data_IF_769885059579
#
_entry.id   IF_769885059579
#
_cell.length_a   1.000
_cell.length_b   1.000
_cell.length_c   1.000
_cell.angle_alpha   90.00
_cell.angle_beta   90.00
_cell.angle_gamma   90.00
#
_symmetry.space_group_name_H-M   'P 1'
#
loop_
_entity.id
_entity.type
_entity.pdbx_description
1 polymer ?
#
# COMPACT_ATOMS: atom_id res chain seq x y z
N UNK A 1 5.11 4.29 -20.18
CA UNK A 1 3.87 4.82 -20.07
C UNK A 1 3.24 3.70 -18.63
N UNK A 2 3.26 2.43 -19.19
CA UNK A 2 2.66 1.25 -17.94
C UNK A 2 3.87 1.30 -17.41
N UNK A 3 4.79 1.53 -17.26
CA UNK A 3 5.66 1.95 -15.93
C UNK A 3 5.80 2.92 -15.21
N UNK A 4 5.46 4.13 -15.83
CA UNK A 4 5.42 4.91 -15.08
C UNK A 4 4.34 5.10 -14.13
N UNK A 5 3.06 4.21 -14.43
CA UNK A 5 2.12 4.27 -14.00
C UNK A 5 2.10 3.50 -12.57
N UNK A 6 2.88 2.23 -12.60
CA UNK A 6 3.58 1.08 -11.49
C UNK A 6 4.03 1.84 -10.81
N UNK A 7 4.84 2.87 -11.49
CA UNK A 7 6.24 3.59 -10.26
C UNK A 7 5.97 4.47 -9.34
N UNK A 8 4.76 5.17 -10.13
CA UNK A 8 3.98 5.85 -9.54
C UNK A 8 2.90 5.82 -8.60
N UNK A 9 2.25 4.65 -8.82
CA UNK A 9 1.41 3.76 -7.90
C UNK A 9 1.95 3.27 -6.94
N UNK A 10 3.30 2.28 -6.73
CA UNK A 10 3.96 1.31 -5.73
C UNK A 10 4.70 2.74 -5.14
N UNK A 11 5.20 3.58 -5.90
CA UNK A 11 5.95 4.65 -4.76
C UNK A 11 4.85 5.17 -3.94
N UNK A 12 3.72 5.43 -4.28
CA UNK A 12 2.78 6.33 -3.21
C UNK A 12 2.04 5.55 -2.77
N UNK A 13 1.91 4.12 -2.54
CA UNK A 13 1.56 3.02 -1.77
C UNK A 13 2.67 2.64 -0.84
N UNK A 14 4.08 2.60 -0.84
CA UNK A 14 5.18 2.84 -0.46
C UNK A 14 5.56 3.91 0.93
N UNK A 15 5.53 4.82 0.31
CA UNK A 15 5.41 6.24 0.75
C UNK A 15 4.43 6.33 2.34
N UNK A 16 2.88 6.04 1.96
CA UNK A 16 2.20 5.94 2.67
C UNK A 16 2.26 5.40 4.13
N UNK A 17 3.44 3.61 3.46
CA UNK A 17 3.70 2.28 3.87
C UNK A 17 3.99 3.00 4.94
N UNK A 18 5.32 3.60 4.59
CA UNK A 18 6.66 4.59 5.32
C UNK A 18 6.11 4.99 6.64
N UNK A 19 5.02 6.00 6.23
CA UNK A 19 4.51 6.77 7.44
C UNK A 19 3.30 6.35 8.28
N UNK A 20 2.92 4.88 8.12
CA UNK A 20 1.78 4.22 8.84
C UNK A 20 3.14 3.45 9.79
N UNK A 21 3.84 2.80 8.96
CA UNK A 21 5.71 2.16 9.94
C UNK A 21 5.75 3.07 10.97
N UNK A 22 6.01 4.25 10.93
CA UNK A 22 6.41 5.09 11.56
C UNK A 22 5.05 4.58 13.13
N UNK A 23 3.72 5.17 12.13
CA UNK A 23 2.51 5.27 13.72
C UNK A 23 2.97 4.26 14.12
N UNK A 24 3.21 2.84 13.52
CA UNK A 24 2.93 1.52 14.16
C UNK A 24 4.14 1.37 14.67
N UNK A 25 5.34 2.07 15.07
CA UNK A 25 6.42 1.85 15.68
C UNK A 25 6.33 2.75 17.11
N UNK A 26 5.26 3.74 17.03
CA UNK A 26 4.69 4.66 18.02
C UNK A 26 3.85 4.21 18.92
N UNK A 27 2.77 3.00 18.28
CA UNK A 27 1.61 2.53 18.68
C UNK A 27 2.64 1.00 19.80
N UNK A 28 3.28 0.42 18.93
CA UNK A 28 4.15 -0.94 20.12
C UNK A 28 4.97 -0.30 20.94
N UNK A 29 5.45 1.11 20.79
CA UNK A 29 6.29 1.70 22.21
C UNK A 29 6.03 0.91 23.65
N UNK A 30 6.37 0.41 23.98
CA UNK A 30 5.90 -0.28 25.19
C UNK A 30 6.45 -1.64 25.27
N UNK A 31 6.53 -2.30 23.84
CA UNK A 31 6.37 -3.53 23.79
C UNK A 31 8.45 -4.05 23.58
N UNK A 32 8.62 -4.89 24.29
CA UNK A 32 9.82 -5.37 23.36
C UNK A 32 10.01 -5.29 22.57
N UNK A 33 11.21 -5.38 21.65
CA UNK A 33 11.93 -5.85 20.84
C UNK A 33 11.38 -7.10 19.93
N UNK A 34 11.22 -8.15 20.95
CA UNK A 34 11.10 -9.02 20.40
C UNK A 34 9.85 -9.82 20.00
N UNK A 35 9.04 -8.45 20.91
CA UNK A 35 7.40 -8.57 21.20
C UNK A 35 6.71 -8.20 19.84
N UNK A 36 7.60 -7.17 19.13
CA UNK A 36 7.24 -6.25 18.02
C UNK A 36 7.83 -6.56 16.81
N UNK A 37 8.67 -7.53 16.90
CA UNK A 37 8.87 -8.04 15.37
C UNK A 37 8.55 -8.71 14.68
N UNK A 38 7.95 -9.58 15.36
CA UNK A 38 6.90 -10.67 14.36
C UNK A 38 5.72 -9.65 13.84
N UNK A 39 4.96 -9.07 14.56
CA UNK A 39 4.03 -7.30 13.81
C UNK A 39 4.86 -6.29 12.64
N UNK A 40 5.63 -6.10 12.91
CA UNK A 40 6.64 -5.29 11.93
C UNK A 40 7.11 -6.06 10.58
N UNK A 41 7.63 -7.26 10.51
CA UNK A 41 7.68 -7.93 9.71
C UNK A 41 6.81 -8.71 8.79
N UNK A 42 5.34 -8.86 9.35
CA UNK A 42 3.96 -8.90 8.90
C UNK A 42 4.11 -7.45 8.44
N UNK A 43 3.83 -6.71 8.87
CA UNK A 43 3.92 -4.92 8.33
C UNK A 43 4.64 -4.82 6.90
N UNK A 44 6.00 -5.22 7.07
CA UNK A 44 6.33 -4.94 5.96
C UNK A 44 6.18 -5.77 4.44
N UNK A 45 6.01 -6.64 4.98
CA UNK A 45 5.43 -8.11 3.96
C UNK A 45 4.07 -7.74 3.33
N UNK A 46 3.27 -7.20 4.12
CA UNK A 46 1.94 -6.28 3.61
C UNK A 46 2.11 -5.42 2.59
N UNK A 47 3.00 -4.24 2.62
CA UNK A 47 3.17 -3.19 2.61
C UNK A 47 3.68 -3.53 1.25
N UNK A 48 4.47 -4.14 1.27
CA UNK A 48 5.51 -4.71 -0.48
C UNK A 48 4.10 -5.32 -1.14
N UNK A 49 3.07 -6.66 -0.73
CA UNK A 49 2.78 -7.33 -1.68
C UNK A 49 1.36 -6.37 -1.96
N UNK A 50 0.79 -5.71 -0.77
CA UNK A 50 -0.75 -4.68 -1.29
C UNK A 50 -0.22 -3.94 -2.46
N UNK A 51 0.97 -2.72 -2.23
CA UNK A 51 1.68 -2.22 -3.16
C UNK A 51 1.96 -2.68 -4.62
N UNK A 52 2.37 -3.93 -4.54
CA UNK A 52 3.12 -4.19 -5.58
C UNK A 52 1.47 -4.94 -6.57
N UNK A 53 0.65 -5.51 -5.98
CA UNK A 53 -0.99 -5.74 -6.02
C UNK A 53 -1.60 -4.33 -7.18
N UNK A 54 -1.93 -2.94 -5.97
CA UNK A 54 -1.96 -2.05 -6.34
C UNK A 54 -1.75 -1.29 -7.63
N UNK A 55 -0.22 -1.63 -8.17
CA UNK A 55 0.46 -0.86 -8.81
C UNK A 55 0.16 -1.77 -10.35
N UNK A 56 0.09 -2.76 -10.51
CA UNK A 56 -0.59 -3.97 -11.40
C UNK A 56 -1.82 -3.65 -11.62
N UNK A 57 -2.77 -3.21 -10.42
CA UNK A 57 -4.21 -3.22 -10.49
C UNK A 57 -4.53 -1.93 -11.27
N UNK A 58 -3.38 -0.90 -11.14
CA UNK A 58 -3.61 0.30 -11.41
C UNK A 58 -3.08 0.42 -13.51
N UNK A 59 -1.70 -0.39 -13.55
CA UNK A 59 -2.18 -0.51 -15.13
C UNK A 59 -3.09 -1.09 -15.38
N UNK A 60 -3.95 -2.39 -15.12
CA UNK A 60 -5.06 -2.49 -15.87
C UNK A 60 -5.76 -2.03 -16.21
N UNK A 61 -6.22 -1.27 -14.85
CA UNK A 61 -7.43 -0.12 -15.39
C UNK A 61 -7.10 0.89 -15.58
N UNK A 62 -5.42 1.91 -16.01
CA UNK A 62 -5.55 2.66 -17.24
C UNK A 62 -5.49 2.30 -18.22
N UNK A 63 -5.24 1.06 -18.81
CA UNK A 63 -5.16 0.56 -20.36
C UNK A 63 -6.85 0.14 -20.28
N UNK A 64 -7.22 -0.74 -19.56
CA UNK A 64 -9.11 -0.66 -19.84
C UNK A 64 -10.10 1.46 -19.81
N UNK A 65 -9.36 1.96 -18.74
CA UNK A 65 -10.20 3.36 -19.25
C UNK A 65 -9.78 3.82 -20.64
N UNK A 66 -8.51 3.29 -21.39
CA UNK A 66 -8.06 4.34 -22.51
C UNK A 66 -8.48 3.39 -23.71
N UNK A 67 -8.76 2.07 -23.70
CA UNK A 67 -9.16 1.20 -24.82
C UNK A 67 -10.81 0.85 -24.91
N UNK A 68 -11.53 0.77 -23.32
CA UNK A 68 -12.69 0.83 -23.94
C UNK A 68 -13.45 2.05 -23.58
N UNK A 69 -13.14 2.80 -22.71
CA UNK A 69 -13.98 4.45 -22.16
C UNK A 69 -13.45 5.68 -23.37
N UNK A 70 -12.24 5.15 -24.07
CA UNK A 70 -12.09 6.22 -24.79
C UNK A 70 -11.37 7.32 -24.14
N UNK A 71 -11.23 7.53 -23.20
CA UNK A 71 -10.52 8.27 -22.33
C UNK A 71 -8.56 8.58 -22.58
N UNK A 72 -8.83 10.23 -21.99
CA UNK A 72 -7.20 10.60 -23.24
C UNK A 72 -6.19 9.76 -21.85
N UNK A 73 -4.98 9.79 -22.41
CA UNK A 73 -4.36 8.32 -21.57
C UNK A 73 -3.66 9.16 -20.20
N UNK A 74 -3.80 10.51 -20.56
CA UNK A 74 -3.10 11.19 -19.46
C UNK A 74 -4.11 11.11 -18.00
N UNK A 75 -5.86 11.24 -18.35
CA UNK A 75 -6.82 11.34 -17.41
C UNK A 75 -6.77 9.61 -16.74
N UNK A 76 -6.84 9.04 -17.81
CA UNK A 76 -6.86 7.85 -17.53
C UNK A 76 -6.10 6.92 -16.63
N UNK A 77 -4.73 7.42 -16.32
CA UNK A 77 -3.43 7.52 -15.88
C UNK A 77 -3.82 7.83 -14.47
N UNK A 78 -3.89 9.12 -14.43
CA UNK A 78 -4.17 10.10 -13.22
C UNK A 78 -5.45 9.33 -12.49
N UNK A 79 -6.46 9.25 -13.05
CA UNK A 79 -7.93 8.28 -12.36
C UNK A 79 -6.80 7.05 -11.78
N UNK A 80 -6.70 6.36 -12.48
CA UNK A 80 -5.99 5.02 -11.81
C UNK A 80 -4.52 5.09 -11.01
N UNK A 81 -4.00 5.92 -10.86
CA UNK A 81 -3.07 6.21 -10.40
C UNK A 81 -4.02 6.39 -8.80
N UNK A 82 -4.49 7.62 -9.20
CA UNK A 82 -5.24 8.24 -7.67
C UNK A 82 -6.09 7.76 -7.01
N UNK A 83 -6.99 6.53 -7.73
CA UNK A 83 -7.58 5.57 -7.07
C UNK A 83 -6.58 4.36 -6.24
N UNK A 84 -5.65 3.90 -6.74
CA UNK A 84 -5.27 2.68 -6.26
C UNK A 84 -4.09 2.99 -5.13
N UNK A 85 -3.83 4.23 -5.50
CA UNK A 85 -3.08 4.87 -3.87
C UNK A 85 -3.91 5.00 -2.83
N UNK A 86 -5.02 5.57 -2.85
CA UNK A 86 -6.29 5.62 -2.46
C UNK A 86 -6.65 4.13 -1.54
N UNK A 87 -6.49 3.19 -2.52
CA UNK A 87 -7.27 2.15 -2.32
C UNK A 87 -6.06 1.11 -1.46
N UNK A 88 -4.65 1.56 -1.84
CA UNK A 88 -3.52 0.98 -1.06
C UNK A 88 -3.50 1.69 -0.08
N UNK A 89 -3.73 3.08 0.77
CA UNK A 89 -3.38 3.72 1.93
C UNK A 89 -4.32 3.19 2.46
N UNK A 90 -5.43 2.53 2.16
CA UNK A 90 -6.61 1.67 2.85
C UNK A 90 -6.05 0.33 3.62
N UNK A 91 -5.81 -0.23 2.65
CA UNK A 91 -5.39 -1.80 2.69
C UNK A 91 -3.87 -1.94 3.67
N UNK A 92 -3.16 -0.68 3.25
CA UNK A 92 -1.89 -0.53 4.40
C UNK A 92 -2.42 -0.26 5.71
N UNK A 93 -3.32 0.80 6.00
CA UNK A 93 -3.79 1.32 7.10
C UNK A 93 -4.58 -0.44 8.22
N UNK A 94 -5.27 -1.11 7.13
CA UNK A 94 -5.62 -2.87 7.93
C UNK A 94 -4.35 -3.72 8.21
N UNK A 95 -3.24 -3.33 7.53
CA UNK A 95 -2.21 -3.66 7.72
C UNK A 95 -1.28 -3.68 9.22
N UNK A 96 -1.59 -2.01 9.64
CA UNK A 96 -1.45 -1.40 10.52
C UNK A 96 -2.14 -1.64 11.69
N UNK A 97 -3.01 -2.19 11.73
CA UNK A 97 -4.14 -3.00 12.47
C UNK A 97 -3.82 -4.42 12.83
N UNK A 98 -3.51 -4.63 11.49
CA UNK A 98 -3.48 -6.25 11.64
C UNK A 98 -2.44 -6.73 12.24
N UNK A 99 -0.95 -5.78 12.51
CA UNK A 99 -0.15 -5.86 12.98
C UNK A 99 -0.24 -5.69 14.11
N UNK A 100 -0.81 -4.58 15.31
CA UNK A 100 -0.76 -4.60 15.98
C UNK A 100 -1.54 -5.53 16.63
N UNK A 101 -2.45 -6.15 16.32
CA UNK A 101 -3.49 -7.18 16.66
C UNK A 101 -2.49 -8.47 16.83
N UNK A 102 -2.03 -8.57 15.85
CA UNK A 102 -0.92 -9.96 16.14
C UNK A 102 0.35 -9.92 17.61
N UNK A 103 0.78 -8.41 17.24
CA UNK A 103 1.84 -8.26 18.48
C UNK A 103 0.81 -8.82 19.87
N UNK A 104 0.05 -7.99 19.84
CA UNK A 104 -1.00 -7.99 21.10
C UNK A 104 -1.20 -9.24 21.23
N UNK A 105 -1.84 -10.35 20.12
CA UNK A 105 -2.11 -11.91 20.42
C UNK A 105 -0.69 -12.41 20.93
N UNK A 106 0.54 -12.33 20.45
CA UNK A 106 1.76 -12.70 20.56
C UNK A 106 2.55 -12.38 22.07
N UNK A 107 1.85 -11.30 22.23
CA UNK A 107 2.42 -10.80 23.50
C UNK A 107 2.19 -11.91 24.93
#
# INVERSE_FOLDING_TARGET
>A
MKVEIFLATALGNIGIGIMLFFILLLSLNGYSGKQAEPGLILFIIWVLLFSAAAAVCAVLSANFLTTKKSLNWIAASLISVLIFVVAGAILNFGGTIVAIVLTEALR
#
